data_IF_084804388148
#
_entry.id   IF_084804388148
#
_cell.length_a   1.000
_cell.length_b   1.000
_cell.length_c   1.000
_cell.angle_alpha   90.00
_cell.angle_beta   90.00
_cell.angle_gamma   90.00
#
_symmetry.space_group_name_H-M   'P 1'
#
loop_
_entity.id
_entity.type
_entity.pdbx_description
1 polymer ?
#
# COMPACT_ATOMS: atom_id res chain seq x y z
N UNK A 1 17.04 14.87 4.75
CA UNK A 1 16.34 14.40 5.51
C UNK A 1 17.63 13.88 6.75
N UNK A 2 18.05 14.57 6.83
CA UNK A 2 19.29 14.82 8.25
C UNK A 2 18.99 15.40 9.44
N UNK A 3 17.78 16.08 9.45
CA UNK A 3 17.00 15.85 10.61
C UNK A 3 15.84 15.78 11.11
N UNK A 4 15.43 14.47 10.52
CA UNK A 4 14.23 13.58 10.76
C UNK A 4 13.99 13.07 11.51
N UNK A 5 13.45 13.36 13.17
CA UNK A 5 13.41 12.33 14.33
C UNK A 5 13.37 10.91 13.74
N UNK A 6 14.09 9.88 15.02
CA UNK A 6 14.60 8.83 14.56
C UNK A 6 12.90 7.21 14.84
N UNK A 7 11.58 8.09 15.37
CA UNK A 7 10.73 7.56 14.93
C UNK A 7 10.39 7.25 14.18
N UNK A 8 10.07 8.26 13.11
CA UNK A 8 9.61 8.62 11.77
C UNK A 8 10.40 7.45 11.06
N UNK A 9 11.43 6.83 11.19
CA UNK A 9 12.39 5.86 10.19
C UNK A 9 11.66 4.53 10.89
N UNK A 10 11.88 4.33 12.17
CA UNK A 10 11.79 3.28 12.60
C UNK A 10 10.04 2.76 12.63
N UNK A 11 8.88 3.73 13.03
CA UNK A 11 7.85 3.55 12.79
C UNK A 11 7.24 3.40 11.22
N UNK A 12 7.84 3.47 10.03
CA UNK A 12 7.98 3.11 8.73
C UNK A 12 8.24 1.75 8.80
N UNK A 13 9.71 1.66 9.33
CA UNK A 13 10.06 0.33 8.66
C UNK A 13 9.29 -0.65 9.67
N UNK A 14 9.05 -0.25 10.51
CA UNK A 14 8.13 -1.39 11.49
C UNK A 14 6.35 -1.74 10.72
N UNK A 15 6.10 -0.78 10.00
CA UNK A 15 5.24 -1.10 9.32
C UNK A 15 5.06 -1.82 8.21
N UNK A 16 6.33 -1.68 7.52
CA UNK A 16 7.16 -2.44 6.61
C UNK A 16 6.99 -3.86 7.15
N UNK A 17 7.43 -4.15 8.06
CA UNK A 17 7.82 -5.63 8.72
C UNK A 17 6.40 -6.53 8.91
N UNK A 18 5.52 -5.47 9.58
CA UNK A 18 4.35 -5.72 10.13
C UNK A 18 3.05 -6.21 8.94
N UNK A 19 3.32 -5.37 7.38
CA UNK A 19 2.80 -5.62 6.50
C UNK A 19 3.17 -6.84 5.63
N UNK A 20 4.47 -6.76 5.58
CA UNK A 20 5.10 -7.78 4.68
C UNK A 20 4.87 -9.38 5.69
N UNK A 21 4.69 -9.48 7.27
CA UNK A 21 4.27 -10.22 8.08
C UNK A 21 3.22 -10.80 8.10
N UNK A 22 2.04 -10.16 7.93
CA UNK A 22 0.72 -9.60 7.96
C UNK A 22 0.14 -10.54 6.53
N UNK A 23 0.66 -9.71 5.85
CA UNK A 23 0.41 -10.18 4.48
C UNK A 23 1.15 -12.22 3.50
N UNK A 24 2.41 -12.54 4.76
CA UNK A 24 3.14 -13.42 4.74
C UNK A 24 1.84 -14.57 5.16
N UNK A 25 1.14 -13.99 6.77
CA UNK A 25 0.32 -14.95 7.14
C UNK A 25 -1.28 -14.99 6.08
N UNK A 26 -1.67 -13.96 5.38
CA UNK A 26 -2.72 -14.04 4.67
C UNK A 26 -2.43 -15.24 3.39
N UNK A 27 -1.02 -15.10 2.64
CA UNK A 27 -0.63 -16.17 1.86
C UNK A 27 -0.45 -17.62 2.68
N UNK A 28 -0.65 -18.47 3.72
CA UNK A 28 -0.55 -19.67 4.65
C UNK A 28 0.70 -19.59 4.36
N UNK A 29 1.96 -18.64 4.86
CA UNK A 29 3.33 -19.14 5.23
C UNK A 29 3.84 -19.30 3.97
N UNK A 30 3.39 -18.46 2.59
CA UNK A 30 4.45 -19.10 1.48
C UNK A 30 5.97 -18.48 1.57
N UNK A 31 6.86 -19.79 1.45
CA UNK A 31 8.06 -19.37 1.50
C UNK A 31 8.11 -18.59 0.40
N UNK A 32 7.98 -18.86 -0.99
CA UNK A 32 8.09 -18.53 -2.45
C UNK A 32 7.58 -16.96 -2.05
N UNK A 33 6.99 -16.71 -1.68
CA UNK A 33 6.36 -14.60 -1.46
C UNK A 33 7.04 -14.38 -0.77
N UNK A 34 7.61 -14.85 0.70
CA UNK A 34 8.89 -14.55 1.33
C UNK A 34 9.68 -13.82 0.91
N UNK A 35 10.51 -14.84 0.11
CA UNK A 35 11.80 -14.55 -0.56
C UNK A 35 11.49 -13.86 -1.50
N UNK A 36 10.00 -13.58 -2.33
CA UNK A 36 10.49 -12.65 -3.67
C UNK A 36 10.08 -11.49 -2.94
N UNK A 37 9.44 -11.18 -1.83
CA UNK A 37 9.12 -9.47 -1.37
C UNK A 37 9.93 -9.13 -0.54
N UNK A 38 11.13 -10.46 0.25
CA UNK A 38 12.58 -9.79 0.88
C UNK A 38 13.00 -9.17 -0.39
N UNK A 39 13.75 -10.21 -1.66
CA UNK A 39 14.28 -10.07 -2.51
C UNK A 39 14.19 -8.46 -3.13
N UNK A 40 12.80 -8.17 -3.53
CA UNK A 40 12.46 -6.81 -3.64
C UNK A 40 12.78 -5.46 -3.06
N UNK A 41 12.50 -5.84 -1.47
CA UNK A 41 12.29 -5.18 -0.54
C UNK A 41 13.84 -4.60 -0.41
N UNK A 42 14.99 -5.49 -0.44
CA UNK A 42 16.37 -5.12 -0.64
C UNK A 42 16.67 -4.45 -2.21
N UNK A 43 16.52 -5.42 -2.77
CA UNK A 43 16.97 -4.21 -4.23
C UNK A 43 16.35 -2.56 -4.11
N UNK A 44 15.08 -2.30 -3.52
CA UNK A 44 14.53 -1.00 -3.74
C UNK A 44 14.96 -0.51 -2.49
N UNK A 45 15.72 -1.04 -1.42
CA UNK A 45 16.35 -0.17 -0.44
C UNK A 45 18.12 -0.18 -0.66
N UNK A 46 18.29 -0.73 -1.37
CA UNK A 46 20.02 -0.36 -1.95
C UNK A 46 19.51 0.59 -2.70
N UNK A 47 18.97 0.60 -3.94
CA UNK A 47 18.21 1.56 -5.00
C UNK A 47 18.29 3.04 -4.41
N UNK A 48 17.74 3.04 -3.13
CA UNK A 48 17.10 4.63 -2.77
C UNK A 48 18.21 5.02 -1.50
N UNK A 49 18.89 4.02 -1.08
CA UNK A 49 20.13 4.55 -0.30
C UNK A 49 21.28 4.85 -1.34
N UNK A 50 21.59 4.48 -2.38
CA UNK A 50 22.48 5.00 -3.39
C UNK A 50 22.06 6.22 -4.23
N UNK A 51 20.84 6.64 -3.45
CA UNK A 51 19.88 7.45 -4.18
C UNK A 51 19.53 8.08 -5.39
N UNK A 52 19.66 6.90 -6.16
CA UNK A 52 18.84 6.11 -7.83
C UNK A 52 17.29 6.91 -7.43
N UNK A 53 16.63 7.21 -6.75
CA UNK A 53 15.29 8.72 -6.83
C UNK A 53 15.50 9.57 -6.26
N UNK A 54 16.61 10.38 -5.88
CA UNK A 54 16.58 11.60 -4.97
C UNK A 54 17.00 12.79 -5.85
N UNK A 55 17.37 12.41 -6.92
CA UNK A 55 17.56 13.49 -8.13
C UNK A 55 16.12 14.15 -8.82
N UNK A 56 15.73 15.59 -8.60
CA UNK A 56 14.32 15.52 -8.36
C UNK A 56 14.22 15.64 -10.42
N UNK A 57 14.95 16.29 -10.77
CA UNK A 57 14.58 16.02 -12.56
C UNK A 57 14.58 14.84 -13.01
N UNK A 58 15.26 13.73 -12.62
CA UNK A 58 14.89 12.47 -12.96
C UNK A 58 14.05 11.43 -12.09
N UNK A 59 13.54 11.70 -10.63
CA UNK A 59 12.68 11.15 -10.41
C UNK A 59 11.33 11.25 -10.46
N UNK A 60 10.88 12.03 -11.34
CA UNK A 60 9.59 12.02 -12.17
C UNK A 60 9.32 10.84 -13.08
N UNK A 61 10.68 10.44 -14.12
CA UNK A 61 10.93 9.56 -14.85
C UNK A 61 11.38 8.02 -14.10
N UNK A 62 11.69 8.35 -13.02
CA UNK A 62 12.31 7.02 -12.08
C UNK A 62 10.83 6.16 -11.46
N UNK A 63 10.02 7.26 -11.09
CA UNK A 63 9.04 6.97 -10.04
C UNK A 63 8.47 5.71 -10.19
N UNK A 64 8.27 5.62 -11.66
CA UNK A 64 6.95 4.72 -12.32
C UNK A 64 7.73 3.25 -12.30
N UNK A 65 9.23 3.06 -12.21
CA UNK A 65 9.87 1.92 -11.92
C UNK A 65 9.62 1.12 -10.65
N UNK A 66 9.59 2.46 -9.59
CA UNK A 66 8.80 1.59 -8.03
C UNK A 66 7.80 1.12 -8.17
N UNK A 67 6.34 1.71 -8.43
CA UNK A 67 5.32 1.47 -8.70
C UNK A 67 4.74 0.18 -10.12
N UNK A 68 5.19 0.19 -11.08
CA UNK A 68 4.28 -0.36 -12.12
C UNK A 68 5.21 -1.65 -12.21
N UNK A 69 6.49 -2.00 -11.88
CA UNK A 69 6.94 -3.41 -11.83
C UNK A 69 5.96 -4.42 -11.03
N UNK A 70 5.95 -3.91 -9.90
CA UNK A 70 5.00 -4.75 -8.56
C UNK A 70 3.71 -4.66 -9.24
N UNK A 71 3.17 -3.67 -9.21
CA UNK A 71 1.51 -3.88 -10.03
C UNK A 71 1.60 -4.22 -10.98
N UNK A 72 2.38 -4.15 -12.02
CA UNK A 72 1.71 -5.27 -13.24
C UNK A 72 2.19 -6.96 -12.85
N UNK A 73 3.01 -7.24 -11.96
CA UNK A 73 3.13 -8.46 -10.97
C UNK A 73 2.01 -9.05 -10.85
N UNK A 74 1.43 -8.29 -9.76
CA UNK A 74 0.48 -8.61 -9.08
C UNK A 74 -0.92 -8.86 -9.87
N UNK A 75 -1.25 -8.03 -10.63
CA UNK A 75 -2.56 -7.53 -11.43
C UNK A 75 -2.11 -8.75 -12.43
N UNK A 76 -0.84 -9.46 -13.08
CA UNK A 76 -0.97 -10.24 -14.22
C UNK A 76 -1.86 -11.81 -13.53
N UNK A 77 -1.28 -11.83 -12.37
CA UNK A 77 -1.71 -12.95 -11.19
C UNK A 77 -3.44 -13.34 -11.40
N UNK A 78 -4.11 -12.30 -11.72
CA UNK A 78 -5.89 -11.78 -11.73
C UNK A 78 -6.21 -12.96 -13.39
N UNK A 79 -4.93 -12.81 -14.38
CA UNK A 79 -5.29 -13.78 -15.78
C UNK A 79 -4.99 -14.93 -15.64
N UNK A 80 -3.72 -14.82 -14.46
CA UNK A 80 -3.55 -16.52 -15.04
C UNK A 80 -3.90 -17.78 -14.72
N UNK A 81 -3.75 -18.85 -14.54
CA UNK A 81 -4.99 -20.26 -14.21
C UNK A 81 -4.19 -20.18 -12.48
N UNK A 82 -3.14 -20.37 -12.61
CA UNK A 82 -2.27 -20.60 -11.13
C UNK A 82 -2.50 -19.14 -10.24
N UNK A 83 -1.93 -18.11 -10.78
CA UNK A 83 -2.55 -16.57 -10.18
C UNK A 83 -4.06 -16.66 -9.28
N UNK A 84 -4.90 -17.19 -10.23
CA UNK A 84 -6.51 -16.95 -9.91
C UNK A 84 -6.45 -18.10 -8.36
N UNK A 85 -6.05 -19.36 -8.74
CA UNK A 85 -5.45 -20.63 -7.60
C UNK A 85 -4.77 -19.92 -6.12
N UNK A 86 -3.78 -19.00 -6.93
CA UNK A 86 -3.37 -18.21 -5.16
C UNK A 86 -3.95 -16.95 -4.80
N UNK A 87 -4.46 -16.81 -5.59
CA UNK A 87 -5.67 -15.40 -4.74
C UNK A 87 -6.72 -15.80 -4.19
N UNK A 88 -7.41 -17.18 -4.89
CA UNK A 88 -8.61 -18.16 -4.13
C UNK A 88 -7.99 -18.80 -3.07
N UNK A 89 -6.92 -18.49 -2.25
CA UNK A 89 -6.27 -19.66 -1.79
C UNK A 89 -5.80 -18.27 -0.35
N UNK A 90 -5.92 -17.40 -0.49
CA UNK A 90 -5.64 -16.24 0.61
C UNK A 90 -6.57 -16.25 1.58
N UNK A 91 -6.17 -15.81 3.11
CA UNK A 91 -6.51 -15.84 4.33
C UNK A 91 -7.61 -14.56 4.14
N UNK A 92 -8.77 -14.44 3.55
CA UNK A 92 -9.64 -12.86 3.27
C UNK A 92 -9.81 -12.45 4.76
N UNK A 93 -10.13 -12.70 5.87
CA UNK A 93 -9.64 -11.87 7.17
C UNK A 93 -8.82 -11.53 7.77
N UNK A 94 -7.47 -11.96 7.12
CA UNK A 94 -6.28 -11.48 7.77
C UNK A 94 -5.89 -10.16 6.55
N UNK A 95 -6.81 -10.68 5.15
CA UNK A 95 -6.72 -9.43 3.59
C UNK A 95 -7.58 -8.13 4.14
N UNK A 96 -8.03 -8.04 5.07
CA UNK A 96 -9.43 -7.51 5.88
C UNK A 96 -8.56 -6.45 7.17
N UNK A 97 -8.18 -7.67 7.86
CA UNK A 97 -6.84 -6.91 8.87
C UNK A 97 -5.64 -5.93 8.34
N UNK A 98 -5.57 -6.35 7.12
CA UNK A 98 -3.98 -5.62 6.54
C UNK A 98 -4.26 -4.50 6.13
N UNK A 99 -5.18 -3.82 5.85
CA UNK A 99 -5.47 -2.54 5.82
C UNK A 99 -5.31 -1.37 7.30
N UNK A 100 -5.17 -2.10 8.22
CA UNK A 100 -4.84 -1.56 9.35
C UNK A 100 -3.38 -0.76 9.22
N UNK A 101 -2.61 -1.33 8.45
CA UNK A 101 -1.08 -0.99 8.26
C UNK A 101 -1.43 0.67 7.87
N UNK A 102 -2.58 1.08 6.89
CA UNK A 102 -2.88 2.48 6.79
C UNK A 102 -2.31 3.45 7.55
N UNK A 103 -2.90 3.08 9.05
CA UNK A 103 -2.57 4.30 9.99
C UNK A 103 -1.36 4.43 10.13
N UNK A 104 -0.73 3.64 10.52
CA UNK A 104 0.58 4.11 10.52
C UNK A 104 1.42 4.94 9.72
N UNK A 105 1.41 4.42 8.22
CA UNK A 105 1.64 5.14 6.76
C UNK A 105 1.40 6.66 7.09
N UNK A 106 -0.43 6.24 6.94
CA UNK A 106 -0.86 8.03 6.97
C UNK A 106 0.18 9.01 8.04
N UNK A 107 0.25 8.36 9.41
CA UNK A 107 1.05 9.50 10.47
C UNK A 107 2.30 9.29 9.88
N UNK A 108 3.28 8.35 9.42
CA UNK A 108 4.47 8.97 9.10
C UNK A 108 4.68 10.14 7.88
N UNK A 109 3.21 9.92 6.75
CA UNK A 109 3.43 11.07 5.98
C UNK A 109 2.96 12.10 6.54
N UNK A 110 2.22 12.30 7.89
CA UNK A 110 1.87 13.00 8.25
C UNK A 110 3.17 13.72 8.80
N UNK A 111 3.67 13.30 9.04
CA UNK A 111 5.64 13.51 10.19
C UNK A 111 6.15 14.03 8.81
N UNK A 112 6.38 13.68 7.60
CA UNK A 112 7.34 14.07 6.47
C UNK A 112 6.90 15.43 6.35
N UNK A 113 5.49 15.45 6.44
CA UNK A 113 4.75 17.08 5.58
C UNK A 113 5.04 18.11 7.26
N UNK A 114 5.01 17.64 8.25
CA UNK A 114 5.44 19.02 9.51
C UNK A 114 7.45 19.13 9.13
N UNK A 115 7.87 17.95 8.70
CA UNK A 115 9.39 18.15 8.18
C UNK A 115 9.19 18.71 6.57
N UNK A 116 8.17 19.52 5.91
CA UNK A 116 8.44 19.91 4.64
C UNK A 116 9.13 18.71 3.86
N UNK A 117 8.91 17.68 4.07
CA UNK A 117 9.43 16.98 2.81
C UNK A 117 8.68 16.25 1.91
N UNK A 118 7.43 16.29 2.20
CA UNK A 118 6.02 16.31 1.28
C UNK A 118 4.85 17.26 1.70
N UNK A 119 3.89 17.00 0.33
CA UNK A 119 3.02 18.36 0.46
C UNK A 119 1.82 17.98 1.63
N UNK A 120 0.78 18.94 2.24
CA UNK A 120 -0.24 18.83 3.04
C UNK A 120 -0.83 17.95 2.03
N UNK A 121 -1.56 18.06 0.84
CA UNK A 121 -2.38 17.60 -0.23
C UNK A 121 -1.77 15.81 0.28
N UNK A 122 -0.61 15.40 0.52
CA UNK A 122 -0.57 14.17 0.52
C UNK A 122 -1.28 13.13 2.07
N UNK A 123 -1.57 14.35 2.55
CA UNK A 123 -2.04 13.87 4.38
C UNK A 123 -3.09 14.08 4.59
N UNK A 124 -3.45 13.35 5.34
CA UNK A 124 -4.79 13.38 6.27
C UNK A 124 -5.57 14.44 6.21
N UNK A 125 -5.02 15.69 6.70
CA UNK A 125 -5.12 17.02 6.36
C UNK A 125 -5.46 17.98 5.58
N UNK A 126 -5.35 17.08 4.46
CA UNK A 126 -5.49 17.26 2.98
C UNK A 126 -6.53 17.03 2.21
N UNK A 127 -6.21 16.13 1.02
CA UNK A 127 -7.16 15.52 -0.02
C UNK A 127 -6.84 13.83 0.27
N UNK A 128 -5.75 13.65 1.65
CA UNK A 128 -5.88 12.05 1.84
C UNK A 128 -6.98 11.63 3.12
N UNK A 129 -8.11 11.32 2.56
CA UNK A 129 -9.14 10.87 3.78
C UNK A 129 -8.74 8.71 4.06
N UNK A 130 -7.65 7.98 3.26
CA UNK A 130 -7.39 6.89 3.77
C UNK A 130 -6.69 6.46 4.81
N UNK A 131 -6.47 7.01 5.96
CA UNK A 131 -6.93 6.69 7.20
C UNK A 131 -8.30 6.13 7.89
N UNK A 132 -9.17 6.74 6.89
CA UNK A 132 -10.51 5.92 7.12
C UNK A 132 -10.60 4.27 7.03
N UNK A 133 -10.39 4.05 5.97
CA UNK A 133 -9.98 2.86 5.33
C UNK A 133 -8.95 2.07 6.40
N UNK A 134 -7.87 2.77 6.82
CA UNK A 134 -7.64 1.65 7.77
C UNK A 134 -8.31 1.73 8.99
N UNK A 135 -8.77 2.97 9.76
CA UNK A 135 -9.77 2.71 11.02
C UNK A 135 -10.68 2.05 10.79
N UNK A 136 -11.32 1.94 9.60
CA UNK A 136 -12.57 0.82 9.84
C UNK A 136 -12.21 -0.51 9.56
N UNK A 137 -10.94 -0.86 9.33
CA UNK A 137 -11.00 -2.08 9.12
C UNK A 137 -11.04 -3.44 9.98
N UNK A 138 -10.03 -2.72 11.19
CA UNK A 138 -10.97 -3.48 13.08
C UNK A 138 -12.63 -3.76 13.06
N UNK A 139 -12.78 -3.09 12.56
CA UNK A 139 -14.79 -3.03 12.93
C UNK A 139 -15.04 -3.83 11.57
N UNK A 140 -14.99 -3.38 10.54
CA UNK A 140 -15.32 -4.62 9.47
C UNK A 140 -14.99 -5.76 9.70
N UNK A 141 -13.33 -6.54 9.89
CA UNK A 141 -13.34 -7.59 10.55
C UNK A 141 -13.79 -7.89 11.58
N UNK A 142 -14.26 -7.43 12.54
CA UNK A 142 -14.93 -7.68 13.73
C UNK A 142 -16.36 -8.29 13.49
N UNK A 143 -17.46 -7.48 12.82
CA UNK A 143 -18.18 -7.40 12.42
C UNK A 143 -18.97 -8.42 11.10
N UNK A 144 -18.02 -8.36 10.43
CA UNK A 144 -18.24 -8.98 9.08
C UNK A 144 -17.84 -10.57 9.42
N UNK A 145 -16.72 -10.57 10.29
CA UNK A 145 -15.69 -12.09 10.27
C UNK A 145 -16.03 -12.52 11.63
N UNK A 146 -16.19 -12.25 12.63
CA UNK A 146 -16.56 -12.76 13.68
C UNK A 146 -17.68 -12.63 14.13
N UNK A 147 -18.62 -11.51 14.02
CA UNK A 147 -19.79 -11.88 14.22
C UNK A 147 -20.53 -12.29 12.96
N UNK A 148 -20.08 -12.65 11.89
CA UNK A 148 -21.07 -12.52 10.71
C UNK A 148 -22.55 -12.01 10.57
N UNK A 149 -22.16 -10.45 10.63
CA UNK A 149 -23.36 -9.59 10.37
C UNK A 149 -24.01 -9.14 8.95
N UNK A 150 -22.55 -8.93 8.56
CA UNK A 150 -22.53 -8.30 7.64
C UNK A 150 -22.38 -9.11 6.27
N UNK A 151 -23.41 -8.62 5.27
CA UNK A 151 -23.59 -9.22 4.12
C UNK A 151 -22.37 -8.79 2.88
N UNK A 152 -22.25 -10.16 1.98
CA UNK A 152 -21.40 -10.33 0.86
C UNK A 152 -21.25 -8.71 0.48
N UNK A 153 -22.29 -7.92 0.01
CA UNK A 153 -22.42 -6.82 -1.00
C UNK A 153 -21.69 -5.91 0.18
N UNK A 154 -22.32 -6.03 0.99
CA UNK A 154 -21.22 -4.68 2.16
C UNK A 154 -19.65 -4.62 2.46
N UNK A 155 -19.44 -6.11 2.36
CA UNK A 155 -17.76 -6.37 2.20
C UNK A 155 -16.88 -6.33 0.85
N UNK A 156 -17.97 -6.22 -0.02
CA UNK A 156 -17.75 -6.16 -1.80
C UNK A 156 -17.45 -4.23 -1.45
N UNK A 157 -18.60 -3.71 -1.50
CA UNK A 157 -18.47 -2.35 -0.89
C UNK A 157 -17.26 -1.70 -0.19
N UNK A 158 -17.35 -2.37 1.11
CA UNK A 158 -16.19 -1.30 1.89
C UNK A 158 -15.11 -1.62 1.10
N UNK A 159 -14.57 -2.95 0.24
CA UNK A 159 -13.34 -2.64 -0.94
C UNK A 159 -13.30 -2.24 -1.85
N UNK A 160 -14.36 -1.57 -2.42
CA UNK A 160 -14.24 -1.28 -3.74
C UNK A 160 -13.98 0.58 -2.99
N UNK A 161 -14.61 0.71 -1.86
CA UNK A 161 -14.54 2.12 -1.51
C UNK A 161 -13.00 2.72 -0.98
N UNK A 162 -12.47 1.37 -0.24
CA UNK A 162 -11.19 1.20 0.23
C UNK A 162 -10.02 1.52 -1.17
N UNK A 163 -10.24 0.54 -2.48
CA UNK A 163 -10.06 0.90 -3.58
C UNK A 163 -9.58 2.67 -4.12
N UNK A 164 -10.59 2.63 -4.03
CA UNK A 164 -11.02 4.05 -4.60
C UNK A 164 -10.30 5.40 -3.74
N UNK A 165 -10.21 5.03 -2.91
CA UNK A 165 -9.77 6.32 -1.60
C UNK A 165 -8.38 5.82 -1.80
N UNK A 166 -7.56 4.38 -2.03
CA UNK A 166 -6.13 4.28 -2.10
C UNK A 166 -5.54 5.02 -3.64
N UNK A 167 -6.81 4.53 -5.21
CA UNK A 167 -6.57 5.94 -5.95
C UNK A 167 -6.36 7.32 -5.92
N UNK A 168 -7.18 7.32 -5.53
CA UNK A 168 -7.34 9.09 -5.10
C UNK A 168 -5.70 9.46 -4.30
N UNK A 169 -5.60 8.71 -3.35
CA UNK A 169 -3.88 9.19 -2.73
C UNK A 169 -2.64 8.63 -3.69
N UNK A 170 -3.02 7.92 -4.35
CA UNK A 170 -1.86 7.29 -5.64
C UNK A 170 -1.93 8.23 -6.69
N UNK A 171 -3.13 8.93 -7.10
CA UNK A 171 -2.88 9.75 -8.24
C UNK A 171 -2.54 11.33 -7.59
N UNK A 172 -2.91 11.65 -6.37
CA UNK A 172 -2.36 13.02 -5.32
C UNK A 172 -1.19 12.60 -5.40
N UNK A 173 -0.26 11.00 -5.24
CA UNK A 173 1.34 11.56 -4.88
C UNK A 173 1.69 11.52 -6.32
N UNK A 174 1.01 11.47 -7.09
CA UNK A 174 1.82 11.37 -8.63
C UNK A 174 2.12 12.76 -8.92
N UNK A 175 0.54 13.14 -9.06
CA UNK A 175 0.40 15.14 -9.17
C UNK A 175 1.30 15.38 -8.22
N UNK A 176 1.73 15.32 -7.19
CA UNK A 176 3.13 15.83 -6.28
C UNK A 176 4.15 15.75 -6.55
N UNK A 177 4.47 14.97 -7.85
CA UNK A 177 5.70 14.57 -7.85
C UNK A 177 6.30 15.88 -8.56
N UNK A 178 7.68 16.00 -8.44
CA UNK A 178 8.73 17.41 -8.74
C UNK A 178 8.81 17.76 -10.38
N UNK A 179 8.77 18.40 -11.26
CA UNK A 179 8.96 18.71 -12.65
C UNK A 179 7.93 18.24 -13.53
N UNK A 180 7.50 16.94 -13.99
CA UNK A 180 6.59 17.43 -14.91
C UNK A 180 5.11 17.07 -14.69
N UNK A 181 4.90 16.12 -13.54
CA UNK A 181 3.41 16.08 -12.57
C UNK A 181 3.06 16.93 -11.74
N UNK A 182 3.69 18.24 -11.45
CA UNK A 182 3.58 18.94 -10.28
C UNK A 182 2.76 20.05 -10.28
N UNK A 183 1.27 19.02 -9.92
CA UNK A 183 -0.16 20.26 -9.89
C UNK A 183 -0.32 20.79 -8.33
N UNK A 184 0.15 19.90 -7.76
CA UNK A 184 0.25 20.13 -6.24
C UNK A 184 1.79 20.06 -5.82
N UNK A 185 1.84 21.22 -4.58
CA UNK A 185 2.79 21.09 -3.56
C UNK A 185 3.92 22.12 -4.55
N UNK A 186 3.62 22.83 -5.22
CA UNK A 186 4.35 24.38 -5.21
C UNK A 186 5.60 24.56 -4.18
N UNK A 187 5.04 25.18 -3.52
CA UNK A 187 6.06 25.32 -2.33
C UNK A 187 6.71 24.10 -2.11
N UNK A 188 6.61 22.95 -1.65
CA UNK A 188 6.41 21.96 -1.07
C UNK A 188 6.29 20.16 -1.60
N UNK A 189 7.73 20.09 -2.58
CA UNK A 189 7.15 18.88 -3.39
C UNK A 189 7.76 17.70 -2.85
N UNK A 190 7.17 16.61 -3.07
CA UNK A 190 7.29 15.30 -2.84
C UNK A 190 8.48 14.66 -2.76
N UNK A 191 9.35 15.30 -2.44
CA UNK A 191 10.65 14.73 -2.26
C UNK A 191 11.21 13.74 -1.54
N UNK A 192 10.03 13.26 0.00
CA UNK A 192 10.75 11.94 0.64
C UNK A 192 10.19 10.87 0.48
N UNK A 193 9.32 10.64 -0.56
CA UNK A 193 9.04 9.20 -0.96
C UNK A 193 10.40 8.47 -1.86
N UNK A 194 11.30 9.11 -2.01
CA UNK A 194 12.11 9.36 -3.57
C UNK A 194 13.43 8.09 -2.00
N UNK A 195 13.43 8.66 -0.77
CA UNK A 195 14.71 8.33 0.19
C UNK A 195 14.07 6.93 0.83
N UNK A 196 15.33 6.28 1.20
CA UNK A 196 15.09 5.18 2.11
C UNK A 196 14.47 5.32 3.32
N UNK A 197 13.54 4.88 4.40
CA UNK A 197 12.77 3.59 3.68
C UNK A 197 11.65 4.37 3.01
N UNK A 198 11.15 5.00 2.55
CA UNK A 198 9.90 6.00 2.11
C UNK A 198 9.83 5.55 1.26
N UNK A 199 10.59 5.21 0.09
CA UNK A 199 10.94 4.70 -1.51
C UNK A 199 9.73 3.09 -1.33
N UNK A 200 9.51 2.72 -0.14
CA UNK A 200 9.21 0.97 -0.12
C UNK A 200 7.83 1.23 0.11
N UNK A 201 7.29 2.96 0.27
CA UNK A 201 5.82 2.94 0.60
C UNK A 201 4.91 2.66 -1.37
N UNK A 202 5.23 2.94 -2.11
CA UNK A 202 5.20 2.84 -3.81
C UNK A 202 5.82 1.66 -3.93
N UNK A 203 6.93 1.26 -3.73
CA UNK A 203 7.24 0.03 -4.21
C UNK A 203 6.88 -1.26 -3.68
N UNK A 204 6.08 -1.07 -2.25
CA UNK A 204 5.72 -2.38 -1.41
C UNK A 204 4.25 -2.23 -0.77
N UNK A 205 4.09 -1.23 -0.20
CA UNK A 205 2.79 -1.50 0.70
C UNK A 205 1.96 -0.82 -0.57
N UNK A 206 1.92 0.21 -1.17
CA UNK A 206 0.63 0.77 -2.05
C UNK A 206 0.23 -0.47 -3.05
N UNK A 207 1.10 -1.88 -3.71
CA UNK A 207 1.23 -2.58 -4.75
C UNK A 207 0.00 -3.50 -3.85
N UNK A 208 0.22 -3.77 -2.21
CA UNK A 208 0.01 -5.20 -1.88
C UNK A 208 -1.27 -4.83 -0.84
N UNK A 209 -1.49 -3.26 -0.77
CA UNK A 209 -2.82 -2.86 0.12
C UNK A 209 -3.72 -2.86 -1.87
N UNK A 210 -3.46 -2.60 -2.93
CA UNK A 210 -3.96 -2.34 -3.47
C UNK A 210 -5.07 -3.75 -3.96
N UNK A 211 -3.61 -5.17 -4.35
CA UNK A 211 -4.07 -6.22 -4.23
C UNK A 211 -4.51 -6.95 -3.06
N UNK A 212 -4.53 -6.74 -2.17
CA UNK A 212 -5.58 -7.64 -0.75
C UNK A 212 -6.81 -6.76 -1.62
N UNK A 213 -7.16 -5.22 -1.66
CA UNK A 213 -8.54 -5.11 -2.22
C UNK A 213 -9.33 -6.25 -2.98
N UNK A 214 -8.45 -6.08 -4.20
CA UNK A 214 -9.06 -6.48 -5.52
C UNK A 214 -8.87 -8.42 -5.22
N UNK A 215 -7.96 -8.65 -4.24
CA UNK A 215 -7.72 -10.42 -4.02
C UNK A 215 -9.31 -10.56 -3.50
N UNK A 216 -9.60 -9.85 -2.29
CA UNK A 216 -11.09 -9.66 -1.33
C UNK A 216 -12.22 -9.72 -2.20
N UNK A 217 -11.95 -8.83 -3.03
CA UNK A 217 -13.56 -8.52 -4.14
C UNK A 217 -13.81 -9.57 -4.70
N UNK A 218 -12.84 -10.38 -5.74
CA UNK A 218 -12.81 -11.37 -6.31
C UNK A 218 -13.48 -12.57 -5.88
N UNK A 219 -12.69 -13.25 -4.42
CA UNK A 219 -12.68 -13.98 -3.64
C UNK A 219 -14.43 -13.92 -3.14
N UNK A 220 -15.11 -12.48 -3.01
CA UNK A 220 -16.09 -12.93 -2.29
C UNK A 220 -17.33 -12.21 -3.44
N UNK A 221 -17.01 -11.93 -5.14
CA UNK A 221 -17.66 -12.29 -5.93
C UNK A 221 -17.99 -13.82 -6.59
N UNK A 222 -16.89 -14.66 -6.05
CA UNK A 222 -17.14 -15.89 -6.55
C UNK A 222 -18.11 -16.33 -5.97
N UNK A 223 -19.25 -17.35 -6.69
CA UNK A 223 -19.68 -18.39 -6.00
C UNK A 223 -19.33 -18.98 -5.49
N UNK A 224 -19.67 -19.35 -4.17
CA UNK A 224 -19.71 -20.49 -3.30
C UNK A 224 -19.51 -22.10 -3.98
N UNK A 225 -18.90 -22.51 -4.31
CA UNK A 225 -18.80 -23.90 -5.08
C UNK A 225 -19.58 -24.89 -3.73
N UNK A 226 -20.78 -25.03 -3.59
CA UNK A 226 -21.14 -26.39 -3.28
C UNK A 226 -20.79 -27.07 -3.13
N UNK A 227 -20.19 -27.73 -2.69
CA UNK A 227 -19.59 -28.99 -2.59
C UNK A 227 -20.71 -29.69 -1.64
N UNK A 228 -21.50 -30.61 -2.88
CA UNK A 228 -22.46 -31.36 -1.54
C UNK A 228 -21.71 -32.94 -1.34
#
# INVERSE_FOLDING_TARGET
MENLPAYVYLTFTATVVAAVWLFYRATNYSRLFLVTISAWIVLQSVLSSIGFYNDPASMSSRFPLLLLPPFIFLVSRFFTAQGKLFIDSLDIKTLTIFHVIRIPVELVLFWLFVHKSIPEAMTFEGRNVDILSGLSAPLIYYVGFVKNKLGKSVLVAWNVACLALLLNVVITAIMALPVRFQQFGFEQPNLGIGYFPFALLPACLVPLVMFSNLAAIRQLLRPKTITV
#
